data_IF_901886005052
#
_entry.id   IF_901886005052
#
_cell.length_a   1.000
_cell.length_b   1.000
_cell.length_c   1.000
_cell.angle_alpha   90.00
_cell.angle_beta   90.00
_cell.angle_gamma   90.00
#
_symmetry.space_group_name_H-M   'P 1'
#
loop_
_entity.id
_entity.type
_entity.pdbx_description
1 polymer ?
#
# COMPACT_ATOMS: atom_id res chain seq x y z
N UNK A 1 -33.68 -14.90 1.38
CA UNK A 1 -32.58 -16.34 1.60
C UNK A 1 -31.48 -15.47 2.05
N UNK A 2 -30.58 -15.59 3.34
CA UNK A 2 -29.54 -14.43 3.20
C UNK A 2 -28.32 -14.99 3.30
N UNK A 3 -27.37 -14.37 2.30
CA UNK A 3 -26.31 -14.27 1.90
C UNK A 3 -25.10 -14.31 2.64
N UNK A 4 -24.08 -15.05 2.11
CA UNK A 4 -22.87 -15.37 3.16
C UNK A 4 -22.25 -14.97 2.43
N UNK A 5 -20.86 -13.56 2.94
CA UNK A 5 -20.13 -13.13 2.43
C UNK A 5 -19.16 -12.98 3.29
N UNK A 6 -17.74 -13.53 2.58
CA UNK A 6 -16.27 -13.58 2.59
C UNK A 6 -15.47 -12.20 2.35
N UNK A 7 -15.16 -11.44 3.27
CA UNK A 7 -14.29 -10.25 3.00
C UNK A 7 -12.85 -10.23 3.37
N UNK A 8 -11.58 -10.52 2.51
CA UNK A 8 -10.42 -10.70 3.02
C UNK A 8 -9.76 -9.35 2.65
N UNK A 9 -9.04 -8.53 3.86
CA UNK A 9 -9.04 -7.56 3.97
C UNK A 9 -10.05 -6.54 4.29
N UNK A 10 -9.75 -6.06 5.73
CA UNK A 10 -10.26 -4.56 6.08
C UNK A 10 -9.59 -3.58 6.06
N UNK A 11 -9.51 -3.13 4.46
CA UNK A 11 -8.75 -2.05 4.04
C UNK A 11 -9.50 -0.99 3.59
N UNK A 12 -9.23 0.17 3.10
CA UNK A 12 -10.19 1.13 2.31
C UNK A 12 -11.55 0.24 1.36
N UNK A 13 -11.36 -0.76 0.39
CA UNK A 13 -11.92 -1.26 -0.19
C UNK A 13 -13.18 -2.04 0.28
N UNK A 14 -12.52 -2.82 1.46
CA UNK A 14 -13.07 -4.02 2.07
C UNK A 14 -14.14 -3.47 2.85
N UNK A 15 -14.12 -2.97 4.26
CA UNK A 15 -14.86 -2.59 5.14
C UNK A 15 -15.68 -1.14 3.86
N UNK A 16 -15.43 -0.16 3.22
CA UNK A 16 -16.45 0.52 2.38
C UNK A 16 -17.29 -0.93 2.03
N UNK A 17 -17.00 -2.14 0.91
CA UNK A 17 -17.71 -2.69 0.70
C UNK A 17 -19.02 -3.33 1.56
N UNK A 18 -18.59 -3.62 2.84
CA UNK A 18 -19.57 -4.09 3.99
C UNK A 18 -20.48 -2.84 4.56
N UNK A 19 -20.06 -1.71 4.19
CA UNK A 19 -20.80 -0.62 5.00
C UNK A 19 -21.82 -0.27 3.48
N UNK A 20 -21.35 -0.50 2.76
CA UNK A 20 -22.66 -0.49 1.59
C UNK A 20 -23.93 -1.67 1.55
N UNK A 21 -23.26 -2.31 1.85
CA UNK A 21 -24.13 -3.86 1.92
C UNK A 21 -25.33 -4.03 3.07
N UNK A 22 -24.42 -3.04 3.97
CA UNK A 22 -25.38 -3.32 5.11
C UNK A 22 -26.56 -2.36 4.92
N UNK A 23 -26.27 -1.46 4.41
CA UNK A 23 -27.37 -0.25 4.04
C UNK A 23 -28.67 -1.20 3.09
N UNK A 24 -28.51 -1.99 2.36
CA UNK A 24 -29.26 -2.61 1.50
C UNK A 24 -30.72 -3.22 2.33
N UNK A 25 -31.71 -3.63 1.43
CA UNK A 25 -32.41 -4.66 2.21
C UNK A 25 -32.44 -5.78 1.96
N UNK A 26 -31.46 -6.40 1.50
CA UNK A 26 -31.51 -7.34 1.51
C UNK A 26 -30.41 -8.34 2.99
N UNK A 27 -30.73 -9.14 3.05
CA UNK A 27 -29.96 -9.55 4.09
C UNK A 27 -28.86 -10.48 3.70
N UNK A 28 -27.62 -9.79 4.59
CA UNK A 28 -26.01 -10.30 4.32
C UNK A 28 -25.55 -10.77 5.33
N UNK A 29 -24.79 -11.71 5.57
CA UNK A 29 -23.80 -12.12 6.62
C UNK A 29 -22.45 -11.78 6.32
N UNK A 30 -21.89 -11.27 6.66
CA UNK A 30 -20.90 -10.90 6.86
C UNK A 30 -19.82 -10.70 7.42
N UNK A 31 -18.65 -11.48 7.31
CA UNK A 31 -17.46 -12.13 8.04
C UNK A 31 -16.02 -11.14 6.79
N UNK A 32 -15.23 -10.40 7.94
CA UNK A 32 -14.17 -9.55 7.52
C UNK A 32 -12.91 -10.22 7.86
N UNK A 33 -11.94 -11.27 7.32
CA UNK A 33 -10.68 -11.75 7.61
C UNK A 33 -9.43 -10.56 7.24
N UNK A 34 -8.63 -10.43 8.66
CA UNK A 34 -7.73 -9.10 8.30
C UNK A 34 -6.55 -9.82 8.85
N UNK A 35 -5.23 -10.03 8.53
CA UNK A 35 -3.93 -10.21 8.99
C UNK A 35 -3.87 -9.37 10.37
N UNK A 36 -4.38 -8.03 10.31
CA UNK A 36 -3.64 -6.85 11.30
C UNK A 36 -4.54 -6.93 12.49
N UNK A 37 -4.48 -6.22 13.43
CA UNK A 37 -5.30 -5.94 14.69
C UNK A 37 -6.45 -4.92 14.48
N UNK A 38 -6.38 -4.39 13.40
CA UNK A 38 -7.70 -3.59 13.77
C UNK A 38 -7.74 -3.31 12.01
N UNK A 39 -9.09 -2.57 11.97
CA UNK A 39 -9.99 -1.80 10.85
C UNK A 39 -8.50 -1.03 9.85
N UNK A 40 -8.63 -0.50 8.68
CA UNK A 40 -8.10 0.33 8.14
C UNK A 40 -7.10 -0.13 6.77
N UNK A 41 -6.41 -1.57 7.17
CA UNK A 41 -5.36 -1.81 6.32
C UNK A 41 -4.12 -0.62 6.13
N UNK A 42 -3.87 -0.23 4.74
CA UNK A 42 -2.92 0.43 4.15
C UNK A 42 -2.88 1.84 5.01
N UNK A 43 -4.23 2.33 5.44
CA UNK A 43 -4.55 3.03 6.60
C UNK A 43 -4.30 3.28 7.84
N UNK A 44 -4.11 2.44 8.54
CA UNK A 44 -3.71 1.70 9.62
C UNK A 44 -2.35 1.76 9.86
N UNK A 45 -1.77 0.91 8.59
CA UNK A 45 -0.58 0.55 8.76
C UNK A 45 0.74 1.33 8.23
N UNK A 46 0.42 2.28 7.12
CA UNK A 46 1.27 2.75 6.55
C UNK A 46 0.83 4.83 6.61
N UNK A 47 0.02 4.94 6.65
CA UNK A 47 -0.29 6.65 6.88
C UNK A 47 0.11 6.82 7.91
N UNK A 48 1.22 7.80 8.55
CA UNK A 48 1.35 8.54 9.46
C UNK A 48 0.44 9.19 10.25
N UNK A 49 -0.22 8.68 11.60
CA UNK A 49 -1.30 9.57 12.61
C UNK A 49 -0.79 11.28 12.89
N UNK A 50 -0.13 12.15 12.38
CA UNK A 50 -0.04 13.22 11.70
C UNK A 50 -0.22 13.70 10.38
N UNK A 51 -0.62 12.64 9.50
CA UNK A 51 -1.14 13.09 8.33
C UNK A 51 -2.30 12.73 8.45
N UNK A 52 -2.98 11.70 8.84
CA UNK A 52 -4.56 11.20 8.99
C UNK A 52 -4.80 10.52 10.19
N UNK A 53 -5.50 11.59 11.26
CA UNK A 53 -5.56 10.89 12.45
C UNK A 53 -6.54 9.52 12.37
N UNK A 54 -6.57 8.30 13.20
CA UNK A 54 -7.35 6.96 12.70
C UNK A 54 -8.77 7.01 13.50
N UNK A 55 -9.31 7.83 14.22
CA UNK A 55 -10.41 8.06 14.93
C UNK A 55 -11.53 7.77 13.78
N UNK A 56 -11.61 8.45 12.91
CA UNK A 56 -12.87 7.45 11.76
C UNK A 56 -12.61 6.14 11.76
N UNK A 57 -11.61 5.75 11.85
CA UNK A 57 -11.72 3.65 12.03
C UNK A 57 -12.23 3.38 12.69
N UNK A 58 -12.39 4.04 14.08
CA UNK A 58 -13.07 3.70 15.22
C UNK A 58 -14.54 3.72 15.08
N UNK A 59 -14.64 4.47 14.25
CA UNK A 59 -16.44 5.26 13.53
C UNK A 59 -16.92 3.81 12.84
N UNK A 60 -15.95 3.68 11.89
CA UNK A 60 -16.54 2.99 10.95
C UNK A 60 -16.80 1.11 11.31
N UNK A 61 -15.55 0.88 12.05
CA UNK A 61 -15.53 -0.57 12.76
C UNK A 61 -17.03 -0.97 13.62
N UNK A 62 -17.16 0.36 15.03
CA UNK A 62 -18.20 0.37 15.75
C UNK A 62 -19.44 0.05 14.49
N UNK A 63 -19.88 1.42 13.79
CA UNK A 63 -20.92 1.10 12.88
C UNK A 63 -20.94 -0.50 12.00
N UNK A 64 -20.07 -1.33 11.66
CA UNK A 64 -20.32 -2.39 10.91
C UNK A 64 -20.45 -3.42 11.79
N UNK A 65 -19.71 -3.09 13.32
CA UNK A 65 -20.34 -4.34 14.12
C UNK A 65 -21.69 -3.97 14.62
N UNK A 66 -22.46 -2.93 14.80
CA UNK A 66 -23.78 -2.45 15.07
C UNK A 66 -24.91 -3.39 14.65
N UNK A 67 -24.37 -2.94 13.02
CA UNK A 67 -25.00 -3.63 12.02
C UNK A 67 -24.49 -4.99 11.63
N UNK A 68 -24.23 -5.58 13.03
CA UNK A 68 -23.81 -7.64 12.97
C UNK A 68 -22.74 -7.84 11.94
N UNK A 69 -22.02 -6.86 11.08
CA UNK A 69 -20.69 -7.53 10.66
C UNK A 69 -19.86 -8.16 11.68
N UNK A 70 -19.07 -9.11 11.50
CA UNK A 70 -17.91 -9.86 12.07
C UNK A 70 -16.91 -9.86 11.41
N UNK A 71 -15.73 -9.23 12.36
CA UNK A 71 -14.21 -9.20 12.24
C UNK A 71 -13.46 -10.56 12.50
N UNK A 72 -12.44 -10.98 12.02
CA UNK A 72 -11.81 -11.75 12.44
C UNK A 72 -10.16 -11.56 12.08
N UNK A 73 -9.70 -10.67 12.94
CA UNK A 73 -8.54 -9.92 13.31
C UNK A 73 -7.69 -10.68 13.80
N UNK A 74 -6.21 -10.81 13.30
CA UNK A 74 -5.17 -11.16 13.16
C UNK A 74 -5.06 -12.64 12.63
N UNK A 75 -5.69 -13.01 11.76
CA UNK A 75 -6.28 -13.88 10.46
C UNK A 75 -5.80 -13.61 9.20
N UNK A 76 -4.59 -14.74 9.05
CA UNK A 76 -4.13 -14.49 7.88
C UNK A 76 -4.63 -15.83 7.04
N UNK A 77 -5.11 -15.58 5.63
CA UNK A 77 -6.38 -16.44 4.93
C UNK A 77 -5.03 -17.27 4.28
N UNK A 78 -4.91 -17.84 4.28
CA UNK A 78 -3.62 -19.23 3.72
C UNK A 78 -4.88 -19.85 2.65
N UNK A 79 -4.15 -20.96 1.65
CA UNK A 79 -4.94 -21.41 0.47
C UNK A 79 -5.91 -22.01 1.01
N UNK A 80 -5.54 -23.12 2.39
CA UNK A 80 -6.71 -23.46 3.17
C UNK A 80 -7.64 -23.24 3.39
N UNK A 81 -7.57 -22.10 4.16
CA UNK A 81 -8.75 -21.18 4.92
C UNK A 81 -10.08 -20.81 3.81
N UNK A 82 -8.75 -20.25 2.31
CA UNK A 82 -9.33 -19.62 1.25
C UNK A 82 -10.19 -20.67 0.41
N UNK A 83 -9.63 -22.20 0.26
CA UNK A 83 -10.88 -23.11 -0.14
C UNK A 83 -12.15 -23.45 1.00
N UNK A 84 -11.99 -23.33 1.79
CA UNK A 84 -13.18 -23.13 3.31
C UNK A 84 -13.71 -22.44 2.73
N UNK A 85 -13.30 -20.86 3.03
CA UNK A 85 -14.28 -19.55 2.42
C UNK A 85 -14.99 -19.71 1.48
N UNK A 86 -14.35 -20.53 0.04
CA UNK A 86 -15.36 -20.48 -1.18
C UNK A 86 -16.28 -21.66 -0.74
N UNK A 87 -15.94 -22.47 0.03
CA UNK A 87 -17.08 -23.88 -0.31
C UNK A 87 -18.47 -23.64 1.13
N UNK A 88 -17.88 -22.34 1.82
CA UNK A 88 -18.81 -21.89 3.26
C UNK A 88 -19.64 -20.39 2.64
N UNK A 89 -19.46 -19.58 2.05
CA UNK A 89 -19.71 -18.62 1.55
C UNK A 89 -20.13 -18.29 0.37
N UNK A 90 -21.22 -17.51 -0.15
CA UNK A 90 -22.25 -17.23 -1.43
C UNK A 90 -20.82 -16.45 -2.13
N UNK A 91 -20.20 -15.42 -1.45
CA UNK A 91 -19.16 -14.66 -2.42
C UNK A 91 -18.33 -14.74 -1.46
N UNK A 92 -16.45 -14.63 -2.39
CA UNK A 92 -15.64 -14.50 -1.87
C UNK A 92 -14.68 -13.05 -2.04
N UNK A 93 -14.77 -11.75 -1.11
CA UNK A 93 -14.17 -10.57 -2.07
C UNK A 93 -12.75 -10.47 -1.62
N UNK A 94 -11.38 -10.37 -2.09
CA UNK A 94 -10.02 -10.28 -2.10
C UNK A 94 -9.96 -8.87 -2.28
N UNK A 95 -9.64 -8.30 -1.03
CA UNK A 95 -8.98 -6.71 -0.75
C UNK A 95 -8.11 -6.77 0.49
N UNK A 96 -6.81 -7.25 -0.36
CA UNK A 96 -5.88 -7.48 0.25
C UNK A 96 -4.88 -6.56 0.04
N UNK A 97 -5.47 -5.63 -1.08
CA UNK A 97 -4.54 -4.46 -0.80
C UNK A 97 -3.09 -5.13 -2.11
N UNK A 98 -2.08 -4.09 -2.16
CA UNK A 98 -0.79 -4.54 -2.94
C UNK A 98 0.18 -3.99 -1.55
N UNK A 99 0.98 -5.37 -1.10
CA UNK A 99 1.51 -6.03 -0.09
C UNK A 99 3.08 -5.95 -0.26
N UNK A 100 3.41 -6.62 -1.64
CA UNK A 100 4.77 -6.80 -1.87
C UNK A 100 5.64 -5.74 -2.21
N UNK A 101 6.55 -4.93 -1.57
CA UNK A 101 7.60 -3.88 -1.70
C UNK A 101 8.35 -4.46 -2.71
N UNK A 102 8.22 -3.59 -3.38
CA UNK A 102 9.04 -3.49 -4.69
C UNK A 102 10.90 -2.75 -3.98
N UNK A 103 11.73 -4.55 -4.08
CA UNK A 103 13.35 -3.94 -3.94
C UNK A 103 14.16 -3.66 -5.02
N UNK A 104 13.98 -4.08 -6.07
CA UNK A 104 15.06 -4.27 -6.92
C UNK A 104 16.34 -5.03 -6.95
N UNK A 105 15.81 -6.05 -5.88
CA UNK A 105 16.64 -7.09 -5.45
C UNK A 105 17.42 -6.92 -4.73
N UNK A 106 17.61 -5.88 -4.09
CA UNK A 106 18.43 -5.07 -2.62
C UNK A 106 17.92 -6.12 -1.50
N UNK A 107 18.70 -6.15 -0.92
CA UNK A 107 18.68 -6.64 0.50
C UNK A 107 18.08 -6.02 2.02
N UNK A 108 17.19 -6.04 2.28
CA UNK A 108 16.89 -5.45 3.48
C UNK A 108 17.47 -5.91 4.89
N UNK A 109 18.22 -4.72 5.33
CA UNK A 109 19.36 -4.71 6.81
C UNK A 109 20.21 -3.56 6.77
N UNK A 110 20.75 -4.04 8.10
CA UNK A 110 22.12 -3.05 7.84
C UNK A 110 21.95 -1.74 7.23
N UNK A 111 20.81 -0.94 7.41
CA UNK A 111 20.26 0.36 6.66
C UNK A 111 19.90 0.60 5.55
N UNK A 112 19.36 -0.45 5.46
CA UNK A 112 18.50 -0.75 3.95
C UNK A 112 16.88 -1.13 4.48
N UNK A 113 16.07 -0.39 4.28
CA UNK A 113 14.63 -0.53 4.51
C UNK A 113 14.07 -0.87 3.64
N UNK A 114 12.53 -1.20 3.54
CA UNK A 114 11.63 -1.39 2.63
C UNK A 114 10.56 -0.21 3.24
N UNK A 115 9.98 0.93 1.96
CA UNK A 115 9.26 1.69 2.51
C UNK A 115 8.01 1.86 3.43
N UNK A 116 7.11 0.38 3.24
CA UNK A 116 5.66 0.02 3.83
C UNK A 116 6.73 -0.33 4.92
N UNK A 117 7.74 -1.28 5.36
CA UNK A 117 7.91 -1.77 6.22
C UNK A 117 8.42 -0.71 7.51
N UNK A 118 8.87 0.26 6.70
CA UNK A 118 9.79 1.62 7.53
C UNK A 118 8.33 1.99 8.05
N UNK A 119 7.18 2.36 7.29
CA UNK A 119 5.47 2.88 7.79
C UNK A 119 5.46 2.14 9.08
N UNK A 120 5.21 0.62 8.83
CA UNK A 120 4.65 0.05 9.38
C UNK A 120 5.38 -0.42 11.63
N UNK A 121 7.14 -0.41 11.48
CA UNK A 121 7.96 -0.33 12.37
C UNK A 121 7.48 1.12 13.33
N UNK A 122 7.25 1.77 12.34
CA UNK A 122 7.07 3.08 12.91
C UNK A 122 5.75 3.82 13.29
N UNK A 123 5.01 3.34 13.01
CA UNK A 123 3.59 3.09 13.22
C UNK A 123 2.84 2.48 14.36
N UNK A 124 3.18 1.49 13.91
CA UNK A 124 2.48 -0.33 14.98
C UNK A 124 3.26 -0.81 15.55
N UNK A 125 4.69 -0.84 15.02
CA UNK A 125 5.86 -1.45 15.79
C UNK A 125 6.14 -0.34 17.15
N UNK A 126 5.89 0.92 17.08
CA UNK A 126 6.89 2.37 17.99
C UNK A 126 8.03 1.94 17.36
N UNK A 127 8.97 1.65 16.60
CA UNK A 127 10.28 2.12 16.70
C UNK A 127 10.93 2.87 16.57
N UNK A 128 10.50 3.59 16.58
CA UNK A 128 11.01 5.26 16.34
C UNK A 128 13.04 5.37 17.25
N UNK A 129 13.24 4.71 18.13
CA UNK A 129 14.53 4.89 18.42
C UNK A 129 15.19 3.94 17.85
N UNK A 130 15.18 2.81 16.76
CA UNK A 130 15.91 1.96 16.29
C UNK A 130 16.53 3.08 15.16
N UNK A 131 15.44 4.00 14.98
CA UNK A 131 16.46 4.43 13.80
C UNK A 131 17.49 5.88 14.71
N UNK A 132 16.62 6.38 15.35
CA UNK A 132 17.95 7.92 15.87
C UNK A 132 19.70 7.45 15.83
N UNK A 133 19.84 6.50 15.37
CA UNK A 133 21.35 5.74 15.52
C UNK A 133 21.23 6.07 14.20
N UNK A 134 20.99 6.31 13.32
CA UNK A 134 21.18 6.96 12.00
C UNK A 134 21.03 8.59 11.35
N UNK A 135 22.23 9.20 10.93
CA UNK A 135 22.72 10.73 10.47
C UNK A 135 22.09 10.87 9.51
N UNK A 136 21.81 10.15 8.49
CA UNK A 136 21.39 10.75 7.00
C UNK A 136 20.68 9.38 6.43
N UNK A 137 19.70 9.99 6.13
CA UNK A 137 18.64 9.00 5.61
C UNK A 137 18.49 9.38 4.17
N UNK A 138 18.12 8.42 3.09
CA UNK A 138 17.74 8.85 1.58
C UNK A 138 16.40 7.72 1.61
N UNK A 139 15.41 8.47 1.05
CA UNK A 139 13.88 7.68 0.36
C UNK A 139 14.06 7.82 -0.89
N UNK A 140 14.01 6.47 -1.30
CA UNK A 140 14.31 6.18 -2.97
C UNK A 140 12.49 6.34 -3.04
N UNK A 141 12.16 7.56 -3.94
CA UNK A 141 11.12 6.87 -4.75
C UNK A 141 10.09 8.55 -4.68
N UNK A 142 9.30 8.61 -5.43
CA UNK A 142 8.30 9.34 -5.40
C UNK A 142 6.69 10.03 -5.40
N UNK A 143 6.45 8.80 -5.00
CA UNK A 143 5.37 8.34 -4.71
C UNK A 143 4.43 8.84 -2.85
N UNK A 144 3.36 8.72 -2.63
CA UNK A 144 3.00 9.18 -1.40
C UNK A 144 3.95 8.48 -0.43
N UNK A 145 3.97 7.25 -0.49
CA UNK A 145 4.48 6.68 0.06
C UNK A 145 6.16 7.11 0.77
N UNK A 146 6.78 7.35 -0.61
CA UNK A 146 7.72 8.33 -0.36
C UNK A 146 7.92 9.61 0.63
N UNK A 147 6.87 10.03 0.10
CA UNK A 147 7.00 10.96 1.17
C UNK A 147 6.22 10.92 2.69
N UNK A 148 5.45 10.18 2.81
CA UNK A 148 5.18 9.46 4.45
C UNK A 148 6.53 8.85 5.39
N UNK A 149 7.32 7.80 4.51
CA UNK A 149 8.92 7.77 4.65
C UNK A 149 9.42 8.87 5.15
N UNK A 150 9.77 10.05 4.34
CA UNK A 150 11.08 11.24 4.21
C UNK A 150 10.21 11.87 5.35
N UNK A 151 8.86 12.34 5.98
CA UNK A 151 8.09 13.11 6.77
C UNK A 151 8.35 12.33 8.09
N UNK A 152 8.27 10.95 7.98
CA UNK A 152 8.32 10.20 9.18
C UNK A 152 10.15 10.34 10.01
N UNK A 153 10.90 10.26 8.75
CA UNK A 153 12.37 10.19 9.10
C UNK A 153 12.70 11.65 9.51
N UNK A 154 12.69 12.54 8.78
CA UNK A 154 13.26 13.88 9.70
C UNK A 154 12.45 14.11 10.70
N UNK A 155 11.54 13.93 11.47
CA UNK A 155 10.78 13.86 12.75
C UNK A 155 12.27 12.90 13.63
N UNK A 156 13.37 12.00 13.13
CA UNK A 156 14.05 11.32 14.07
C UNK A 156 15.35 11.65 13.35
N UNK A 157 15.19 11.60 12.14
CA UNK A 157 17.13 11.90 11.23
C UNK A 157 17.25 13.44 11.06
N UNK A 158 18.39 14.15 11.28
CA UNK A 158 18.33 15.70 10.99
C UNK A 158 18.58 16.09 9.46
N UNK A 159 19.05 15.05 8.62
CA UNK A 159 19.48 14.90 7.20
C UNK A 159 18.72 13.61 6.35
N UNK A 160 17.48 13.98 5.84
CA UNK A 160 16.59 13.56 4.97
C UNK A 160 16.81 14.03 3.47
N UNK A 161 16.68 12.87 2.80
CA UNK A 161 16.75 13.75 1.29
C UNK A 161 16.19 12.51 0.43
N UNK A 162 14.94 12.97 -0.30
CA UNK A 162 14.50 12.23 -1.34
C UNK A 162 15.09 12.14 -2.85
N UNK A 163 15.40 11.24 -3.00
CA UNK A 163 15.94 10.61 -4.70
C UNK A 163 14.76 10.14 -5.58
N UNK A 164 14.80 11.08 -6.53
CA UNK A 164 13.70 10.96 -7.34
C UNK A 164 13.74 11.03 -9.12
N UNK A 165 13.67 9.72 -9.53
CA UNK A 165 14.36 9.33 -11.24
C UNK A 165 13.83 10.56 -11.77
N UNK A 166 12.34 11.62 -11.52
CA UNK A 166 12.19 12.21 -12.46
C UNK A 166 12.05 13.40 -11.95
N UNK A 167 11.23 14.58 -12.70
CA UNK A 167 11.13 16.14 -12.15
C UNK A 167 9.59 16.60 -11.55
N UNK A 168 9.46 17.23 -10.64
CA UNK A 168 7.87 17.73 -10.00
C UNK A 168 6.95 17.07 -10.74
N UNK A 169 6.93 17.73 -12.42
CA UNK A 169 5.62 17.57 -12.66
C UNK A 169 5.21 15.79 -12.44
N UNK A 170 6.14 15.51 -13.11
CA UNK A 170 5.83 13.50 -13.21
C UNK A 170 5.63 13.14 -11.77
N UNK A 171 5.85 13.78 -11.08
CA UNK A 171 5.80 13.04 -9.50
C UNK A 171 4.86 12.71 -9.32
N UNK A 172 4.25 11.46 -8.47
CA UNK A 172 2.79 11.05 -8.38
C UNK A 172 2.29 11.12 -7.07
N UNK A 173 3.37 12.12 -6.27
CA UNK A 173 3.00 11.97 -4.66
C UNK A 173 1.83 13.23 -4.82
N UNK A 174 1.06 13.46 -4.21
CA UNK A 174 -0.25 14.54 -4.05
C UNK A 174 0.49 15.94 -3.69
N UNK A 175 0.67 17.04 -4.77
CA UNK A 175 1.24 18.37 -4.23
C UNK A 175 1.60 18.90 -2.81
N UNK A 176 0.11 18.81 -2.22
CA UNK A 176 0.18 18.88 -0.81
C UNK A 176 0.40 18.04 0.10
N UNK A 177 1.38 17.22 -0.24
CA UNK A 177 2.14 16.07 1.31
C UNK A 177 4.18 16.63 0.43
N UNK A 178 4.28 16.87 -1.02
CA UNK A 178 5.59 17.27 -1.46
C UNK A 178 5.64 18.55 -0.80
N UNK A 179 5.02 19.87 -0.49
CA UNK A 179 4.67 20.97 -0.07
C UNK A 179 5.23 20.96 0.81
N UNK A 180 4.81 19.45 2.46
CA UNK A 180 4.86 19.48 3.46
C UNK A 180 6.30 18.94 3.34
N UNK A 181 6.93 17.76 2.99
CA UNK A 181 8.00 17.38 2.92
C UNK A 181 8.87 18.51 2.99
N UNK A 182 8.87 19.45 1.82
CA UNK A 182 9.58 21.08 1.89
C UNK A 182 10.32 21.79 2.99
N UNK A 183 8.62 21.68 3.52
CA UNK A 183 8.41 22.82 5.11
C UNK A 183 8.76 21.69 5.77
N UNK A 184 8.56 20.91 6.01
CA UNK A 184 9.51 20.14 7.05
C UNK A 184 10.77 19.81 7.03
N UNK A 185 11.71 20.53 6.09
CA UNK A 185 13.04 20.23 5.87
C UNK A 185 13.95 19.20 5.16
N UNK A 186 12.73 18.47 4.75
CA UNK A 186 13.21 17.73 3.57
C UNK A 186 13.65 17.76 2.45
N UNK A 187 15.11 17.67 1.99
CA UNK A 187 15.81 17.64 0.52
C UNK A 187 15.15 16.62 -0.68
N UNK A 188 14.59 17.53 -1.62
CA UNK A 188 14.24 16.23 -2.71
C UNK A 188 15.46 16.48 -4.19
N UNK A 189 16.23 15.41 -4.53
CA UNK A 189 17.08 15.31 -5.44
C UNK A 189 16.14 14.91 -6.94
N UNK A 190 15.64 15.59 -7.46
CA UNK A 190 15.04 15.11 -8.74
C UNK A 190 16.53 14.97 -9.88
N UNK A 191 15.56 14.11 -10.57
CA UNK A 191 16.23 13.84 -11.57
C UNK A 191 17.35 13.05 -11.31
N UNK A 192 17.50 11.99 -10.36
CA UNK A 192 18.43 11.07 -10.47
C UNK A 192 18.30 9.82 -9.90
N UNK A 193 18.55 8.79 -9.72
CA UNK A 193 18.01 7.23 -9.43
C UNK A 193 19.51 6.40 -9.00
N UNK A 194 18.78 5.87 -8.08
CA UNK A 194 20.22 4.83 -7.29
C UNK A 194 19.83 3.94 -8.02
N UNK A 195 21.52 3.40 -8.19
CA UNK A 195 21.85 2.42 -9.01
C UNK A 195 22.41 1.34 -8.35
N UNK A 196 22.85 1.81 -7.12
CA UNK A 196 23.26 0.61 -6.13
C UNK A 196 23.47 1.28 -4.66
N UNK A 197 23.53 0.20 -3.75
CA UNK A 197 23.47 1.04 -2.28
C UNK A 197 25.14 0.33 -1.92
N UNK A 198 26.05 1.07 -1.64
CA UNK A 198 27.29 1.25 -1.16
C UNK A 198 27.42 0.71 0.19
N UNK A 199 28.05 -0.36 0.69
CA UNK A 199 28.46 -0.86 2.53
C UNK A 199 30.01 -0.89 2.82
N UNK A 200 29.84 -0.40 4.01
CA UNK A 200 31.01 -0.31 4.41
C UNK A 200 31.87 -1.87 4.74
N UNK A 201 32.90 -2.25 5.71
CA UNK A 201 33.10 -3.60 5.80
C UNK A 201 32.45 -4.29 6.66
N UNK A 202 31.74 -3.67 7.44
CA UNK A 202 31.24 -4.50 8.41
C UNK A 202 29.36 -4.83 7.94
N UNK A 203 29.79 -4.18 6.30
CA UNK A 203 28.27 -4.06 5.60
C UNK A 203 27.01 -3.59 6.24
N UNK A 204 27.27 -2.55 6.73
CA UNK A 204 26.59 -1.45 6.70
C UNK A 204 26.23 -0.57 5.69
N UNK A 205 25.11 0.07 5.65
CA UNK A 205 25.40 1.31 4.31
C UNK A 205 25.95 2.05 4.49
N UNK A 206 26.99 2.80 3.86
CA UNK A 206 27.54 3.99 3.84
C UNK A 206 27.51 4.92 2.72
N UNK A 207 26.42 4.89 1.82
CA UNK A 207 26.16 5.90 0.64
C UNK A 207 25.51 4.93 -0.31
N UNK A 208 24.97 5.52 -1.10
CA UNK A 208 24.27 5.28 -2.50
C UNK A 208 25.38 5.94 -3.86
N UNK A 209 25.06 4.55 -4.91
CA UNK A 209 25.44 5.27 -6.26
C UNK A 209 24.45 5.71 -6.84
N UNK A 210 24.56 7.29 -7.54
CA UNK A 210 23.27 7.51 -7.95
C UNK A 210 24.04 8.29 -9.86
N UNK A 211 22.77 7.98 -10.45
CA UNK A 211 23.11 8.15 -11.89
C UNK A 211 21.95 9.83 -11.67
N UNK A 212 22.89 10.62 -12.57
CA UNK A 212 21.65 11.29 -13.31
C UNK A 212 20.88 11.17 -14.01
N UNK A 213 19.68 11.71 -14.54
CA UNK A 213 18.36 11.63 -15.47
C UNK A 213 18.42 12.55 -16.44
N UNK A 214 17.46 12.32 -17.13
CA UNK A 214 17.14 13.44 -18.15
C UNK A 214 15.76 12.79 -18.78
N UNK A 215 14.94 13.84 -18.86
CA UNK A 215 13.20 13.66 -19.14
C UNK A 215 13.26 12.77 -20.84
N UNK A 216 12.41 11.98 -21.45
CA UNK A 216 12.28 11.51 -22.53
C UNK A 216 10.66 12.06 -23.05
N UNK A 217 10.24 11.12 -24.13
CA UNK A 217 9.06 11.35 -24.10
C UNK A 217 8.05 10.73 -23.28
N UNK A 218 6.85 11.14 -23.50
CA UNK A 218 5.95 10.24 -22.79
C UNK A 218 5.62 9.06 -22.46
N UNK A 219 5.61 8.11 -21.76
CA UNK A 219 5.19 6.89 -21.51
C UNK A 219 3.91 6.68 -21.84
N UNK A 220 3.50 5.33 -21.60
CA UNK A 220 2.28 4.95 -21.77
C UNK A 220 1.58 5.40 -20.40
N UNK A 221 1.84 5.77 -19.15
CA UNK A 221 1.21 6.25 -18.00
C UNK A 221 0.96 7.71 -18.37
N UNK A 222 1.56 8.58 -19.41
CA UNK A 222 1.25 9.66 -19.69
C UNK A 222 2.53 10.66 -18.93
N UNK A 223 3.22 10.01 -18.70
CA UNK A 223 4.42 11.02 -17.90
C UNK A 223 5.55 10.96 -18.70
N UNK A 224 6.45 11.30 -18.51
CA UNK A 224 7.87 11.69 -19.20
C UNK A 224 8.42 10.59 -19.07
N UNK A 225 9.23 9.83 -20.06
CA UNK A 225 10.10 8.84 -19.69
C UNK A 225 11.08 9.32 -18.71
N UNK A 226 12.19 8.18 -18.64
CA UNK A 226 13.34 8.92 -18.09
C UNK A 226 14.82 8.14 -18.40
N UNK A 227 16.05 8.53 -19.09
CA UNK A 227 17.39 7.81 -19.58
C UNK A 227 18.52 8.29 -18.39
N UNK A 228 19.08 7.67 -18.22
CA UNK A 228 20.37 8.02 -17.95
C UNK A 228 21.29 8.29 -18.58
N UNK A 229 21.83 9.58 -18.24
CA UNK A 229 22.90 10.37 -18.47
C UNK A 229 24.00 9.98 -18.32
N UNK A 230 24.66 9.24 -19.41
CA UNK A 230 25.78 9.06 -19.69
C UNK A 230 27.04 9.35 -18.82
N UNK A 231 28.19 8.77 -18.01
CA UNK A 231 29.22 9.05 -17.14
C UNK A 231 28.99 10.06 -16.56
N UNK A 232 27.54 9.92 -16.06
CA UNK A 232 26.85 10.86 -14.86
C UNK A 232 26.75 10.59 -13.11
N UNK A 233 27.52 9.19 -12.40
CA UNK A 233 27.40 8.39 -11.76
C UNK A 233 28.62 9.46 -10.65
N UNK A 234 27.96 9.22 -9.59
CA UNK A 234 28.07 9.87 -8.26
C UNK A 234 28.08 9.39 -6.80
N UNK A 235 28.49 9.38 -6.14
CA UNK A 235 28.17 8.86 -4.80
C UNK A 235 27.54 10.25 -4.16
N UNK A 236 25.87 9.70 -3.03
CA UNK A 236 25.26 10.81 -1.99
C UNK A 236 25.61 9.61 -1.40
N UNK A 237 26.17 10.39 0.11
CA UNK A 237 26.43 9.90 1.83
C UNK A 237 25.20 9.30 2.21
N UNK A 238 24.86 8.21 3.15
CA UNK A 238 23.73 8.11 3.85
C UNK A 238 24.37 7.21 5.14
N UNK A 239 23.35 6.42 6.10
CA UNK A 239 23.71 5.55 6.28
C UNK A 239 22.12 4.58 6.62
N UNK A 240 21.05 5.60 6.63
CA UNK A 240 19.93 4.68 6.05
C UNK A 240 18.91 5.25 4.39
N UNK A 241 18.87 3.78 3.97
CA UNK A 241 18.14 3.77 2.76
C UNK A 241 16.79 3.37 3.00
N UNK A 242 15.61 3.92 2.27
CA UNK A 242 14.67 3.77 2.81
C UNK A 242 13.45 3.41 1.15
N UNK A 243 13.86 2.21 0.61
CA UNK A 243 12.88 2.22 -0.40
C UNK A 243 11.16 2.14 -1.17
N UNK A 244 11.19 3.17 -1.31
CA UNK A 244 9.35 3.68 -1.96
C UNK A 244 9.49 3.37 -3.39
N UNK A 245 10.01 2.55 -3.54
CA UNK A 245 9.75 2.26 -5.50
C UNK A 245 8.59 1.71 -6.23
N UNK A 246 7.63 1.23 -5.11
CA UNK A 246 6.26 0.99 -5.41
C UNK A 246 6.22 -0.77 -4.84
N UNK A 247 4.66 -1.24 -5.52
CA UNK A 247 4.24 -1.95 -4.87
C UNK A 247 3.52 -3.37 -5.93
N UNK A 248 3.72 -4.44 -5.46
CA UNK A 248 2.43 -5.04 -6.28
C UNK A 248 2.05 -6.44 -5.67
N UNK A 249 1.00 -6.33 -6.24
CA UNK A 249 -0.12 -7.97 -5.76
C UNK A 249 0.56 -9.25 -5.80
N UNK A 250 0.42 -9.93 -4.80
CA UNK A 250 0.89 -11.60 -4.97
C UNK A 250 -0.87 -12.17 -4.23
N UNK A 251 -1.50 -12.92 -5.32
CA UNK A 251 -2.46 -13.62 -4.67
C UNK A 251 -2.07 -15.14 -4.05
N UNK A 252 -0.44 -16.32 -4.33
CA UNK A 252 -0.23 -16.86 -4.63
C UNK A 252 -0.28 -17.07 -3.25
N UNK A 253 -0.81 -16.82 -1.76
CA UNK A 253 -0.98 -17.18 -0.35
C UNK A 253 -2.25 -17.62 -0.43
N UNK A 254 -2.95 -16.70 -1.07
CA UNK A 254 -4.34 -17.35 -1.05
C UNK A 254 -5.18 -18.36 -2.22
N UNK A 255 -4.67 -18.54 -3.01
CA UNK A 255 -4.47 -19.30 -4.83
C UNK A 255 -3.50 -19.25 -5.73
N UNK A 256 -3.03 -20.12 -5.94
CA UNK A 256 -1.87 -19.96 -7.43
C UNK A 256 -2.87 -19.97 -8.94
N UNK A 257 -4.07 -19.91 -8.68
CA UNK A 257 -5.03 -19.88 -10.34
C UNK A 257 -5.48 -18.50 -9.69
N UNK A 258 -5.72 -17.79 -8.73
CA UNK A 258 -6.46 -16.66 -8.47
C UNK A 258 -5.62 -15.71 -9.03
N UNK A 259 -6.61 -15.21 -10.39
CA UNK A 259 -5.68 -13.66 -11.32
C UNK A 259 -7.08 -13.09 -11.38
N UNK A 260 -6.66 -11.54 -11.51
CA UNK A 260 -7.40 -10.54 -12.38
C UNK A 260 -8.22 -11.15 -13.71
N UNK A 261 -9.18 -10.24 -13.99
CA UNK A 261 -9.65 -10.49 -14.94
C UNK A 261 -10.00 -8.56 -16.08
N UNK A 262 -10.29 -8.66 -17.24
CA UNK A 262 -11.12 -7.12 -17.42
C UNK A 262 -11.90 -6.62 -16.27
N UNK A 263 -12.90 -6.91 -15.81
CA UNK A 263 -13.55 -6.97 -14.50
C UNK A 263 -13.37 -6.72 -12.87
N UNK A 264 -14.18 -7.19 -12.09
CA UNK A 264 -13.52 -7.23 -10.67
C UNK A 264 -14.12 -8.77 -10.47
N UNK A 265 -14.84 -9.45 -11.34
CA UNK A 265 -15.23 -10.79 -11.38
C UNK A 265 -13.30 -11.56 -11.24
N UNK A 266 -12.97 -12.46 -10.52
CA UNK A 266 -11.53 -13.40 -11.00
C UNK A 266 -11.82 -14.52 -11.90
N UNK A 267 -10.45 -15.22 -11.84
CA UNK A 267 -10.62 -16.43 -12.81
C UNK A 267 -11.06 -17.61 -11.91
N UNK A 268 -11.77 -17.17 -10.86
CA UNK A 268 -12.76 -18.41 -9.93
C UNK A 268 -14.07 -17.48 -9.79
N UNK A 269 -14.89 -18.74 -9.66
CA UNK A 269 -16.42 -18.71 -9.80
C UNK A 269 -16.42 -18.12 -8.16
N UNK A 270 -17.84 -16.66 -7.77
CA UNK A 270 -18.26 -16.21 -6.96
C UNK A 270 -16.83 -15.68 -6.55
N UNK A 271 -15.90 -15.43 -6.69
CA UNK A 271 -14.41 -14.28 -6.08
C UNK A 271 -14.82 -12.96 -7.07
N UNK A 272 -14.32 -11.89 -6.57
CA UNK A 272 -14.23 -11.06 -6.63
C UNK A 272 -12.76 -10.19 -6.12
N UNK A 273 -12.13 -9.58 -6.89
CA UNK A 273 -11.12 -8.81 -6.55
C UNK A 273 -11.25 -7.09 -6.38
N UNK A 274 -10.96 -6.18 -5.48
CA UNK A 274 -11.58 -5.30 -5.32
C UNK A 274 -10.47 -4.30 -4.62
N UNK A 275 -9.95 -2.90 -4.60
CA UNK A 275 -9.00 -2.03 -4.38
C UNK A 275 -7.58 -2.35 -5.15
N UNK A 276 -6.58 -1.63 -4.10
CA UNK A 276 -5.59 -2.09 -5.40
C UNK A 276 -4.91 -3.59 -5.44
N UNK A 277 -5.88 -4.63 -4.79
CA UNK A 277 -5.60 -6.23 -5.03
C UNK A 277 -5.91 -5.79 -7.18
N UNK A 278 -6.84 -4.85 -7.21
CA UNK A 278 -7.14 -5.37 -8.30
C UNK A 278 -6.81 -3.98 -9.70
N UNK A 279 -6.63 -2.80 -8.71
CA UNK A 279 -5.40 -1.84 -9.47
C UNK A 279 -4.67 -1.37 -9.58
N UNK A 280 -3.84 -2.10 -8.78
CA UNK A 280 -2.40 -2.05 -8.12
C UNK A 280 -2.55 -0.70 -7.50
N UNK A 281 -1.51 -0.72 -6.86
CA UNK A 281 -1.63 1.05 -5.73
C UNK A 281 -1.94 1.91 -6.05
N UNK A 282 -3.17 2.36 -5.58
CA UNK A 282 -3.46 4.10 -6.03
C UNK A 282 -3.97 4.73 -4.52
N UNK A 283 -4.81 5.70 -4.76
CA UNK A 283 -5.11 6.08 -3.67
C UNK A 283 -6.43 5.39 -3.23
N UNK A 284 -6.63 6.05 -1.34
CA UNK A 284 -7.98 5.55 -0.67
C UNK A 284 -9.19 5.60 -1.34
N UNK A 285 -9.83 7.16 -2.10
CA UNK A 285 -10.99 7.20 -3.05
C UNK A 285 -10.83 6.19 -3.97
N UNK A 286 -9.91 5.90 -4.40
CA UNK A 286 -10.00 4.70 -6.18
C UNK A 286 -10.54 3.40 -4.89
N UNK A 287 -10.17 2.80 -4.18
CA UNK A 287 -9.91 1.62 -3.22
C UNK A 287 -11.81 1.73 -2.34
N UNK A 288 -12.21 3.00 -1.87
CA UNK A 288 -13.57 3.45 -1.88
C UNK A 288 -14.33 3.09 -2.85
N UNK A 289 -13.98 3.51 -4.01
CA UNK A 289 -14.88 3.38 -5.12
C UNK A 289 -15.05 2.34 -5.55
N UNK A 290 -14.11 1.08 -5.64
CA UNK A 290 -13.72 0.00 -6.10
C UNK A 290 -15.32 -0.92 -4.83
N UNK A 291 -15.46 -0.66 -3.76
CA UNK A 291 -15.95 -1.42 -2.74
C UNK A 291 -17.28 -0.69 -3.22
N UNK A 292 -17.80 0.42 -3.33
CA UNK A 292 -19.09 0.69 -3.82
C UNK A 292 -19.24 0.30 -5.25
N UNK A 293 -18.68 0.25 -6.02
CA UNK A 293 -18.75 -0.83 -7.30
C UNK A 293 -19.38 -2.16 -6.83
N UNK A 294 -18.37 -2.86 -6.12
CA UNK A 294 -18.86 -4.50 -5.82
C UNK A 294 -20.08 -4.12 -5.44
N UNK A 295 -20.48 -3.73 -4.28
CA UNK A 295 -21.62 -3.57 -3.39
C UNK A 295 -22.45 -3.77 -4.41
N UNK A 296 -22.63 -3.12 -5.42
CA UNK A 296 -23.85 -2.59 -6.23
C UNK A 296 -24.02 -3.69 -7.41
N UNK A 297 -22.68 -4.48 -7.03
CA UNK A 297 -22.33 -5.56 -8.21
C UNK A 297 -23.25 -6.78 -7.69
N UNK A 298 -22.73 -6.96 -6.21
CA UNK A 298 -23.29 -8.68 -5.37
C UNK A 298 -25.19 -8.28 -5.28
N UNK A 299 -25.40 -7.17 -5.09
CA UNK A 299 -26.55 -6.37 -4.79
C UNK A 299 -27.51 -6.79 -6.36
N UNK A 300 -27.17 -6.46 -7.29
CA UNK A 300 -27.52 -7.27 -8.73
C UNK A 300 -27.71 -8.40 -8.75
N UNK A 301 -27.14 -9.36 -8.71
CA UNK A 301 -26.81 -10.70 -8.65
C UNK A 301 -27.52 -11.25 -7.71
N UNK A 302 -27.83 -10.54 -6.42
CA UNK A 302 -28.75 -11.30 -5.64
C UNK A 302 -30.34 -11.24 -5.99
N UNK A 303 -30.42 -9.79 -6.43
CA UNK A 303 -31.80 -9.59 -6.76
C UNK A 303 -32.55 -10.67 -8.06
N UNK A 304 -31.04 -10.98 -9.29
CA UNK A 304 -31.53 -11.76 -9.90
C UNK A 304 -31.63 -13.11 -10.13
N UNK A 305 -31.24 -13.92 -8.42
CA UNK A 305 -31.03 -15.18 -8.16
C UNK A 305 -32.44 -15.37 -7.15
N UNK A 306 -33.03 -14.92 -6.84
CA UNK A 306 -34.66 -14.22 -6.37
C UNK A 306 -35.89 -14.29 -7.19
N UNK A 307 -35.72 -14.06 -8.55
CA UNK A 307 -36.79 -14.49 -9.47
C UNK A 307 -36.66 -15.48 -10.13
#
# INVERSE_FOLDING_TARGET
MTRKIAIIGAGPAGYTLAQELVKTENEYQIDIFDKEAEIGGAIYTGIPEYRMPKTFLEKAYNGLIEAGVKFHFNTFVDQTMFKELQANYDYVVVAIGAQIENTFGFETGNGVVAGLTLLYDLNINHKQEDFKKYKKAIVWGGGNVAMDCARSLVRIIDDVTIVYRRSLQEMPASPAEIKACEKEGVKIAFLNNIKDILKDENGNVCGVQVAKMELGEMDESGRASCHEVKDSLFTMECDLVAMAIGQKVDFTPLNDDLKTTDTHASTLENVFIIGDAFTGPKTIGSAVMEGKKIAKEIEAKYNEGTK
#
